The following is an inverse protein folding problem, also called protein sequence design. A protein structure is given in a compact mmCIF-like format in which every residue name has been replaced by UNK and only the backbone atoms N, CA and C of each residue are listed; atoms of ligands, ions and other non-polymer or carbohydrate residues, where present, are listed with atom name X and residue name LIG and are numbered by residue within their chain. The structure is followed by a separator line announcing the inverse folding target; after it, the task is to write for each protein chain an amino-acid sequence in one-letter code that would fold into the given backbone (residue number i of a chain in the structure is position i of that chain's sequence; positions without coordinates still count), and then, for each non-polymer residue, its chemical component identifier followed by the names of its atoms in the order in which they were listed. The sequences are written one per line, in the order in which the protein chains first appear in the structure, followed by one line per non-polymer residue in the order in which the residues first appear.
data_IF_816617780133
#
_entry.id   IF_816617780133
#
_cell.length_a   1.000
_cell.length_b   1.000
_cell.length_c   1.000
_cell.angle_alpha   90.00
_cell.angle_beta   90.00
_cell.angle_gamma   90.00
#
_symmetry.space_group_name_H-M   'P 1'
#
loop_
_entity.id
_entity.type
_entity.pdbx_description
1 polymer ?
#
# COMPACT_ATOMS: atom_id res chain seq x y z
N UNK A 1 14.82 25.84 3.53
CA UNK A 1 13.41 26.02 2.84
C UNK A 1 12.24 25.69 2.49
N UNK A 2 11.19 25.95 3.22
CA UNK A 2 9.79 25.80 4.14
C UNK A 2 9.14 25.59 2.40
N UNK A 3 8.25 24.42 1.53
CA UNK A 3 7.63 24.69 1.15
C UNK A 3 6.15 25.81 1.15
N UNK A 4 6.26 26.57 0.62
CA UNK A 4 5.32 27.87 0.95
C UNK A 4 3.49 27.04 0.45
N UNK A 5 2.79 27.02 1.30
CA UNK A 5 1.43 26.17 1.13
C UNK A 5 0.87 27.72 0.03
N UNK A 6 0.87 27.28 -1.20
CA UNK A 6 0.49 28.46 -2.36
C UNK A 6 -0.78 28.30 -1.94
N UNK A 7 -1.83 29.04 -1.63
CA UNK A 7 -2.93 29.70 -1.79
C UNK A 7 -3.74 29.37 -2.66
N UNK A 8 -4.56 28.35 -2.41
CA UNK A 8 -5.03 28.03 -3.83
C UNK A 8 -5.72 29.05 -4.96
N UNK A 9 -4.89 29.46 -5.80
CA UNK A 9 -5.23 30.33 -7.18
C UNK A 9 -6.72 29.50 -7.50
N UNK A 10 -7.97 30.04 -7.73
CA UNK A 10 -8.86 29.79 -7.96
C UNK A 10 -9.30 30.12 -9.24
N UNK A 11 -8.87 30.60 -10.21
CA UNK A 11 -8.52 31.03 -11.47
C UNK A 11 -7.63 29.62 -12.63
N UNK A 12 -6.65 29.19 -11.60
CA UNK A 12 -6.46 28.24 -13.04
C UNK A 12 -6.69 26.53 -12.42
N UNK A 13 -7.09 25.76 -13.31
CA UNK A 13 -6.96 24.15 -12.75
C UNK A 13 -5.41 24.28 -12.08
N UNK A 14 -6.04 23.17 -11.10
CA UNK A 14 -5.17 22.63 -10.19
C UNK A 14 -4.17 21.25 -11.05
N UNK A 15 -2.89 21.52 -11.26
CA UNK A 15 -1.89 20.63 -11.69
C UNK A 15 -1.74 19.33 -11.02
N UNK A 16 -2.08 17.72 -11.68
CA UNK A 16 -2.46 16.91 -11.62
C UNK A 16 -0.37 16.62 -11.70
N UNK A 17 -0.26 16.58 -10.56
CA UNK A 17 1.24 15.85 -10.07
C UNK A 17 1.36 14.80 -9.06
N UNK A 18 1.62 13.60 -10.06
CA UNK A 18 2.28 12.43 -9.02
C UNK A 18 0.89 11.45 -8.34
N UNK A 19 1.51 10.78 -7.57
CA UNK A 19 1.04 10.45 -6.83
C UNK A 19 -0.61 10.39 -5.86
N UNK A 20 -0.82 11.33 -6.32
CA UNK A 20 -2.31 12.18 -5.54
C UNK A 20 -3.13 12.30 -6.31
N UNK A 21 -3.58 11.75 -6.99
CA UNK A 21 -4.84 11.56 -7.85
C UNK A 21 -6.24 12.09 -6.77
N UNK A 22 -6.44 11.30 -6.06
CA UNK A 22 -7.57 11.87 -4.99
C UNK A 22 -7.67 12.94 -4.81
N UNK A 23 -6.40 13.98 -4.58
CA UNK A 23 -6.74 15.22 -3.78
C UNK A 23 -6.75 15.97 -5.29
N UNK A 24 -6.11 15.77 -6.28
CA UNK A 24 -6.50 16.53 -7.36
C UNK A 24 -7.86 16.36 -8.16
N UNK A 25 -8.30 15.61 -8.09
CA UNK A 25 -9.53 15.10 -8.09
C UNK A 25 -10.69 15.55 -7.23
N UNK A 26 -10.78 16.01 -6.02
CA UNK A 26 -11.36 16.91 -5.26
C UNK A 26 -10.93 18.20 -5.44
N UNK A 27 -10.16 18.97 -5.91
CA UNK A 27 -9.83 20.19 -6.46
C UNK A 27 -10.43 20.13 -7.57
N UNK A 28 -10.14 19.32 -8.44
CA UNK A 28 -10.46 19.62 -10.35
C UNK A 28 -11.82 19.77 -10.11
N UNK A 29 -13.07 18.85 -9.29
CA UNK A 29 -14.33 18.81 -9.24
C UNK A 29 -14.64 20.18 -8.59
N UNK A 30 -14.33 20.76 -7.24
CA UNK A 30 -14.36 21.83 -6.93
C UNK A 30 -14.37 23.08 -8.29
N UNK A 31 -13.23 23.27 -8.80
CA UNK A 31 -12.95 24.27 -10.11
C UNK A 31 -14.02 24.20 -10.98
N UNK A 32 -14.15 22.88 -12.11
CA UNK A 32 -15.21 22.90 -12.87
C UNK A 32 -16.41 22.99 -12.40
N UNK A 33 -16.85 23.00 -11.14
CA UNK A 33 -18.55 23.12 -10.17
C UNK A 33 -18.18 24.72 -10.16
N UNK A 34 -17.02 25.60 -10.16
CA UNK A 34 -16.85 27.09 -10.26
C UNK A 34 -17.07 27.83 -11.37
N UNK A 35 -16.49 27.30 -12.52
CA UNK A 35 -16.89 27.31 -13.72
C UNK A 35 -18.31 27.43 -14.01
N UNK A 36 -18.95 26.73 -13.74
CA UNK A 36 -20.84 26.78 -14.24
C UNK A 36 -20.57 25.05 -13.64
N UNK A 37 -22.41 24.98 -12.85
CA UNK A 37 -23.22 23.89 -13.08
C UNK A 37 -22.95 23.35 -13.80
N UNK A 38 -23.25 23.80 -15.66
CA UNK A 38 -23.28 22.51 -16.62
C UNK A 38 -22.02 22.04 -16.47
N UNK A 39 -20.65 22.57 -16.47
CA UNK A 39 -19.61 22.41 -16.99
C UNK A 39 -19.26 21.32 -15.85
N UNK A 40 -19.47 20.85 -14.68
CA UNK A 40 -19.48 19.38 -14.35
C UNK A 40 -20.19 18.52 -14.34
N UNK A 41 -21.53 18.69 -14.69
CA UNK A 41 -22.62 17.74 -15.13
C UNK A 41 -22.40 16.93 -16.64
N UNK A 42 -21.29 17.82 -17.89
CA UNK A 42 -20.74 17.41 -19.08
C UNK A 42 -19.78 16.39 -18.68
N UNK A 43 -18.98 16.30 -17.81
CA UNK A 43 -17.97 15.38 -17.38
C UNK A 43 -18.95 14.31 -16.21
N UNK A 44 -19.73 14.28 -15.83
CA UNK A 44 -20.29 13.12 -15.19
C UNK A 44 -21.14 12.35 -16.45
N UNK A 45 -22.19 13.01 -16.85
CA UNK A 45 -23.15 12.15 -18.16
C UNK A 45 -22.69 12.04 -19.56
N UNK A 46 -21.71 12.97 -19.78
CA UNK A 46 -20.75 13.17 -20.89
C UNK A 46 -21.72 14.34 -21.89
N UNK A 47 -20.62 14.32 -22.99
CA UNK A 47 -21.58 15.41 -23.91
C UNK A 47 -21.46 14.33 -25.06
N UNK A 48 -22.09 14.27 -26.04
CA UNK A 48 -23.14 13.85 -27.41
C UNK A 48 -22.73 15.08 -28.18
N UNK A 49 -22.31 14.72 -30.09
CA UNK A 49 -22.55 15.62 -31.02
C UNK A 49 -23.88 15.30 -31.28
N UNK A 50 -24.55 16.30 -31.29
CA UNK A 50 -26.09 16.55 -31.58
C UNK A 50 -26.42 16.00 -33.24
N UNK A 51 -27.49 15.44 -33.29
CA UNK A 51 -27.53 14.49 -34.60
C UNK A 51 -29.50 15.05 -34.78
N UNK A 52 -29.54 15.04 -35.96
CA UNK A 52 -30.96 14.89 -36.53
C UNK A 52 -30.88 13.99 -37.43
N UNK A 53 -32.46 13.28 -36.59
CA UNK A 53 -32.76 11.91 -37.36
C UNK A 53 -33.94 12.26 -38.44
N UNK A 54 -33.89 11.59 -39.45
CA UNK A 54 -35.20 11.15 -40.70
C UNK A 54 -36.08 11.22 -39.69
N UNK A 55 -37.49 11.43 -40.76
CA UNK A 55 -38.50 11.26 -40.29
C UNK A 55 -39.33 9.67 -39.68
N UNK A 56 -38.75 8.35 -40.96
CA UNK A 56 -38.60 7.33 -40.11
C UNK A 56 -37.61 6.75 -39.26
N UNK A 57 -36.72 7.78 -38.41
CA UNK A 57 -35.52 7.33 -37.34
C UNK A 57 -34.49 6.14 -37.96
N UNK A 58 -34.74 6.17 -39.32
CA UNK A 58 -33.11 4.70 -39.88
C UNK A 58 -32.20 5.57 -40.05
N UNK A 59 -31.86 6.76 -40.14
CA UNK A 59 -30.64 7.42 -40.34
C UNK A 59 -30.64 8.62 -39.41
N UNK A 60 -29.41 8.91 -39.63
CA UNK A 60 -28.95 9.97 -38.56
C UNK A 60 -27.90 10.99 -39.43
N UNK A 61 -27.89 11.88 -39.21
CA UNK A 61 -26.58 12.79 -39.34
C UNK A 61 -26.12 13.72 -38.41
N UNK A 62 -24.67 14.35 -38.56
CA UNK A 62 -24.39 15.41 -37.62
C UNK A 62 -24.82 16.41 -38.21
N UNK A 63 -25.43 17.25 -37.24
CA UNK A 63 -26.03 18.76 -37.60
C UNK A 63 -24.80 19.76 -37.76
N UNK A 64 -25.08 20.57 -38.35
CA UNK A 64 -24.24 21.43 -38.40
C UNK A 64 -24.38 22.33 -37.15
N UNK A 65 -23.42 22.91 -37.04
CA UNK A 65 -23.53 24.03 -35.53
C UNK A 65 -24.79 25.14 -35.73
N UNK A 66 -24.82 25.80 -36.96
CA UNK A 66 -26.00 26.71 -37.23
C UNK A 66 -27.63 26.17 -36.90
N UNK A 67 -27.61 24.99 -37.15
CA UNK A 67 -28.98 24.10 -36.65
C UNK A 67 -28.56 24.25 -35.40
N UNK A 68 -28.11 24.31 -35.12
CA UNK A 68 -28.12 24.16 -33.31
C UNK A 68 -29.21 24.22 -32.50
N UNK A 69 -29.78 24.18 -31.10
CA UNK A 69 -30.90 24.54 -30.44
C UNK A 69 -29.68 24.90 -29.25
N UNK A 70 -30.76 26.20 -29.01
CA UNK A 70 -29.44 27.06 -27.71
C UNK A 70 -29.38 25.95 -26.90
N UNK A 71 -30.37 25.00 -26.45
CA UNK A 71 -29.69 23.99 -25.33
C UNK A 71 -28.43 23.06 -25.86
N UNK A 72 -28.05 22.57 -27.01
CA UNK A 72 -27.82 22.20 -27.78
C UNK A 72 -26.16 22.67 -27.69
N UNK A 73 -26.07 23.93 -27.75
CA UNK A 73 -25.25 25.12 -27.91
C UNK A 73 -24.66 25.03 -26.53
N UNK A 74 -25.48 25.32 -25.54
CA UNK A 74 -24.88 25.46 -24.24
C UNK A 74 -24.35 24.39 -23.65
N UNK A 75 -25.04 23.05 -24.24
CA UNK A 75 -23.92 21.42 -23.78
C UNK A 75 -22.75 21.72 -23.81
N UNK A 76 -22.08 21.81 -25.38
CA UNK A 76 -21.06 21.88 -26.05
C UNK A 76 -20.17 22.94 -25.55
N UNK A 77 -20.70 24.28 -25.19
CA UNK A 77 -19.78 25.03 -24.54
C UNK A 77 -19.28 24.84 -22.81
N UNK A 78 -20.14 23.46 -21.95
CA UNK A 78 -19.81 23.01 -20.93
C UNK A 78 -18.73 22.29 -21.23
N UNK A 79 -19.05 21.72 -22.06
CA UNK A 79 -17.99 20.04 -22.65
C UNK A 79 -16.64 20.63 -22.69
N UNK A 80 -16.65 21.97 -23.37
CA UNK A 80 -15.23 22.55 -24.20
C UNK A 80 -14.62 23.37 -22.72
N UNK A 81 -15.46 24.19 -22.22
CA UNK A 81 -14.99 24.64 -20.77
C UNK A 81 -14.61 23.35 -19.87
N UNK A 82 -14.79 22.38 -19.97
CA UNK A 82 -14.45 21.58 -19.06
C UNK A 82 -13.23 20.44 -19.65
N UNK A 83 -13.54 20.41 -20.71
CA UNK A 83 -12.14 19.84 -21.75
C UNK A 83 -11.22 20.76 -21.47
N UNK A 84 -11.20 22.11 -21.85
CA UNK A 84 -10.14 22.84 -21.62
C UNK A 84 -9.38 22.88 -20.19
N UNK A 85 -10.41 22.87 -19.14
CA UNK A 85 -9.72 22.56 -18.08
C UNK A 85 -9.15 21.85 -17.53
N UNK A 86 -9.78 20.21 -18.19
CA UNK A 86 -8.48 19.25 -17.72
C UNK A 86 -7.67 19.41 -18.74
N UNK A 87 -7.70 19.63 -19.76
CA UNK A 87 -5.94 20.01 -21.05
C UNK A 87 -4.88 20.40 -20.22
N UNK A 88 -5.35 21.79 -19.31
CA UNK A 88 -5.30 22.88 -18.86
C UNK A 88 -4.31 22.16 -17.44
N UNK A 89 -4.77 21.32 -16.93
CA UNK A 89 -4.55 20.71 -15.43
C UNK A 89 -3.45 19.70 -15.52
N UNK A 90 -3.07 18.93 -16.63
CA UNK A 90 -2.30 17.62 -16.55
C UNK A 90 -0.80 18.56 -17.24
N UNK A 91 -0.11 17.50 -17.17
CA UNK A 91 1.24 17.27 -17.49
C UNK A 91 1.38 16.95 -19.12
N UNK A 92 2.77 17.16 -19.67
CA UNK A 92 2.82 16.51 -21.46
C UNK A 92 2.33 14.90 -21.07
N UNK A 93 2.43 14.07 -19.75
CA UNK A 93 2.50 12.54 -20.37
C UNK A 93 1.07 12.50 -20.36
N UNK A 94 0.36 12.81 -19.50
CA UNK A 94 -0.94 12.81 -19.26
C UNK A 94 -1.70 13.80 -20.67
N UNK A 95 -1.50 14.67 -21.03
CA UNK A 95 -2.01 15.21 -21.88
C UNK A 95 -1.83 14.67 -23.31
N UNK A 96 -0.68 13.68 -23.20
CA UNK A 96 -1.02 12.65 -24.49
C UNK A 96 -1.94 11.72 -24.49
N UNK A 97 -2.42 11.23 -23.29
CA UNK A 97 -3.43 10.06 -23.18
C UNK A 97 -4.35 10.51 -23.83
N UNK A 98 -5.04 11.86 -23.44
CA UNK A 98 -6.40 12.26 -23.19
C UNK A 98 -6.51 13.58 -24.53
N UNK A 99 -5.43 13.87 -25.33
CA UNK A 99 -5.25 14.56 -26.38
C UNK A 99 -6.53 14.20 -28.02
N UNK A 100 -6.31 13.17 -27.61
CA UNK A 100 -7.61 12.85 -28.94
C UNK A 100 -9.38 12.82 -28.51
N UNK A 101 -9.39 13.30 -27.20
CA UNK A 101 -10.63 13.24 -26.55
C UNK A 101 -11.25 14.25 -26.99
N UNK A 102 -12.49 14.62 -27.08
CA UNK A 102 -13.64 15.05 -27.87
C UNK A 102 -14.64 15.65 -26.79
N UNK A 103 -14.77 14.77 -25.41
CA UNK A 103 -15.23 14.55 -24.64
C UNK A 103 -14.76 14.38 -23.57
N UNK A 104 -15.21 15.48 -22.56
CA UNK A 104 -14.84 15.85 -21.14
C UNK A 104 -14.71 14.72 -20.31
N UNK A 105 -16.07 13.67 -20.65
CA UNK A 105 -15.62 12.28 -19.32
C UNK A 105 -15.07 11.76 -20.03
N UNK A 106 -14.91 11.75 -21.24
CA UNK A 106 -13.92 10.45 -21.65
C UNK A 106 -12.46 10.62 -21.12
N UNK A 107 -11.63 12.11 -21.60
CA UNK A 107 -10.88 12.57 -20.98
C UNK A 107 -10.82 11.91 -19.78
N UNK A 108 -11.95 12.68 -18.50
CA UNK A 108 -11.70 12.31 -17.37
C UNK A 108 -11.45 11.11 -17.10
N UNK A 109 -12.52 9.80 -17.63
CA UNK A 109 -12.46 8.67 -17.19
C UNK A 109 -11.18 7.93 -17.47
N UNK A 110 -10.48 8.48 -18.83
CA UNK A 110 -9.02 7.53 -18.97
C UNK A 110 -7.93 8.26 -17.66
N UNK A 111 -7.65 9.23 -17.81
CA UNK A 111 -7.29 10.21 -15.93
C UNK A 111 -7.27 8.85 -14.71
N UNK A 112 -8.96 8.51 -14.39
CA UNK A 112 -9.46 8.19 -13.50
C UNK A 112 -8.74 6.33 -13.65
N UNK A 113 -8.99 5.67 -14.41
CA UNK A 113 -8.45 4.32 -15.13
C UNK A 113 -6.95 4.24 -14.33
N UNK A 114 -6.36 5.52 -15.21
CA UNK A 114 -4.77 5.39 -15.53
C UNK A 114 -4.52 5.50 -14.23
N UNK A 115 -4.98 6.74 -13.21
CA UNK A 115 -3.92 6.93 -11.57
C UNK A 115 -4.84 5.80 -10.82
N UNK A 116 -5.89 5.20 -10.71
CA UNK A 116 -6.24 4.00 -10.12
C UNK A 116 -5.34 2.81 -10.05
N UNK A 117 -4.86 2.68 -11.22
CA UNK A 117 -3.64 1.52 -11.02
C UNK A 117 -2.49 1.79 -10.28
N UNK A 118 -1.99 3.25 -10.47
CA UNK A 118 -0.85 3.80 -10.10
C UNK A 118 -1.34 3.75 -8.06
N UNK A 119 -2.13 4.12 -7.66
CA UNK A 119 -2.55 3.77 -6.69
C UNK A 119 -1.97 2.77 -5.98
N UNK A 120 -2.60 1.45 -6.80
CA UNK A 120 -2.70 0.48 -5.87
C UNK A 120 -0.97 0.11 -6.24
N UNK A 121 -0.44 0.69 -7.37
CA UNK A 121 1.39 0.02 -7.17
C UNK A 121 1.96 1.01 -6.23
N UNK A 122 1.57 2.25 -6.32
CA UNK A 122 2.25 2.87 -4.93
C UNK A 122 2.21 2.29 -3.95
N UNK A 123 0.79 2.12 -3.40
CA UNK A 123 0.60 1.03 -2.30
C UNK A 123 1.49 -0.39 -1.63
N UNK A 124 1.76 -0.38 -3.02
CA UNK A 124 2.59 -1.81 -2.69
C UNK A 124 3.96 -1.33 -2.22
N UNK A 125 4.57 -0.11 -3.16
CA UNK A 125 5.39 0.45 -2.71
C UNK A 125 5.99 1.02 -1.58
N UNK A 126 5.05 1.11 -0.37
CA UNK A 126 5.04 1.50 0.53
C UNK A 126 5.71 0.34 1.59
N UNK A 127 6.54 1.32 2.44
CA UNK A 127 7.23 0.20 3.38
C UNK A 127 6.80 -0.64 4.61
N UNK A 128 6.81 -1.89 4.49
CA UNK A 128 5.60 -2.28 5.50
C UNK A 128 5.79 -1.64 6.79
N UNK A 129 5.03 -1.29 7.60
CA UNK A 129 4.90 -0.53 9.09
C UNK A 129 5.56 -1.84 9.87
N UNK A 130 6.80 -1.60 10.60
CA UNK A 130 6.94 -2.82 11.46
C UNK A 130 6.15 -3.95 12.40
N UNK A 131 4.70 -2.64 12.94
CA UNK A 131 4.16 -2.90 13.57
C UNK A 131 3.05 -4.16 12.93
N UNK A 132 2.99 -4.04 11.37
CA UNK A 132 2.15 -4.98 10.58
C UNK A 132 2.72 -6.06 10.43
N UNK A 133 4.45 -6.08 10.21
CA UNK A 133 4.96 -7.44 10.24
C UNK A 133 5.16 -8.07 11.55
N UNK A 134 5.28 -7.42 12.72
CA UNK A 134 5.14 -8.60 13.88
C UNK A 134 3.50 -8.89 13.70
N UNK A 135 2.77 -8.24 13.70
CA UNK A 135 1.51 -8.78 13.79
C UNK A 135 1.14 -10.08 12.27
N UNK A 136 1.89 -10.27 11.38
CA UNK A 136 1.96 -11.19 10.63
C UNK A 136 3.04 -12.41 11.19
N UNK A 137 3.78 -12.29 11.80
CA UNK A 137 4.80 -13.51 12.34
C UNK A 137 3.62 -13.48 13.59
N UNK A 138 3.34 -12.92 14.28
CA UNK A 138 2.41 -13.29 15.52
C UNK A 138 1.09 -14.42 15.00
N UNK A 139 0.73 -14.11 13.69
CA UNK A 139 -0.22 -14.90 12.91
C UNK A 139 0.44 -16.36 12.50
N UNK A 140 1.68 -16.51 12.20
CA UNK A 140 1.80 -17.65 11.31
C UNK A 140 2.79 -18.27 12.36
N UNK A 141 2.63 -18.01 14.09
CA UNK A 141 3.69 -18.98 14.59
C UNK A 141 2.28 -20.36 15.24
N UNK A 142 3.31 -21.46 15.27
CA UNK A 142 2.24 -22.50 16.01
C UNK A 142 1.38 -22.54 17.13
N UNK A 143 0.25 -23.93 17.69
CA UNK A 143 -0.50 -23.72 18.30
C UNK A 143 0.18 -23.68 20.03
N UNK A 144 1.52 -24.20 19.82
CA UNK A 144 2.33 -24.50 20.58
C UNK A 144 2.42 -22.45 21.40
N UNK A 145 2.44 -21.70 20.66
CA UNK A 145 3.10 -20.57 21.10
C UNK A 145 1.45 -19.63 21.51
N UNK A 146 0.45 -20.19 21.66
CA UNK A 146 -0.93 -19.48 21.68
C UNK A 146 -1.18 -18.84 22.46
N UNK A 147 -0.45 -18.94 23.42
CA UNK A 147 -0.43 -18.71 25.20
C UNK A 147 0.47 -17.64 24.86
N UNK A 148 1.05 -17.47 24.62
CA UNK A 148 2.33 -16.15 24.42
C UNK A 148 2.29 -15.45 23.57
N UNK A 149 1.39 -15.56 22.25
CA UNK A 149 0.91 -14.65 21.62
C UNK A 149 -0.25 -14.19 22.18
N UNK A 150 -1.21 -14.44 22.80
CA UNK A 150 -1.84 -13.96 23.49
C UNK A 150 -1.61 -12.76 24.78
N UNK A 151 -0.62 -13.51 25.08
CA UNK A 151 0.06 -12.49 26.71
C UNK A 151 0.90 -11.24 25.52
N UNK A 152 1.50 -11.40 24.64
CA UNK A 152 2.15 -10.61 23.48
C UNK A 152 0.98 -9.60 23.20
N UNK A 153 0.03 -9.85 22.86
CA UNK A 153 -1.25 -9.15 22.32
C UNK A 153 -1.84 -8.15 23.47
N UNK A 154 -1.84 -8.74 25.03
CA UNK A 154 -2.13 -8.32 25.98
C UNK A 154 -1.21 -7.33 26.40
N UNK A 155 -0.04 -7.40 25.99
CA UNK A 155 0.82 -6.06 26.58
C UNK A 155 0.81 -4.92 25.34
N UNK A 156 0.73 -3.85 26.05
CA UNK A 156 0.47 -2.54 24.89
C UNK A 156 1.87 -2.89 24.43
N UNK A 157 2.90 -3.82 24.22
CA UNK A 157 4.10 -3.48 23.18
C UNK A 157 3.56 -3.68 21.76
N UNK A 158 2.71 -4.57 21.44
CA UNK A 158 2.56 -4.76 20.03
C UNK A 158 2.77 -3.31 19.20
N UNK A 159 2.51 -2.22 19.07
CA UNK A 159 2.08 -1.03 18.54
C UNK A 159 3.84 -0.38 18.69
N UNK A 160 4.49 -0.84 19.44
CA UNK A 160 5.71 0.03 19.38
C UNK A 160 6.95 -1.39 19.41
N UNK A 161 6.75 -2.53 18.98
CA UNK A 161 7.42 -3.96 18.75
C UNK A 161 8.38 -3.62 17.59
N UNK A 162 9.42 -4.05 17.55
CA UNK A 162 10.04 -3.94 16.73
C UNK A 162 9.88 -5.38 16.00
N UNK A 163 10.83 -5.62 14.88
CA UNK A 163 10.20 -7.40 14.49
C UNK A 163 11.75 -8.11 15.21
N UNK A 164 13.07 -7.39 15.22
CA UNK A 164 14.24 -7.99 16.29
C UNK A 164 13.89 -7.94 17.38
N UNK A 165 12.70 -7.10 18.56
CA UNK A 165 12.36 -7.27 19.79
C UNK A 165 11.69 -8.77 20.13
N UNK A 166 10.44 -8.63 18.65
CA UNK A 166 9.55 -9.72 18.62
C UNK A 166 10.48 -11.23 18.42
N UNK A 167 11.63 -11.68 18.34
CA UNK A 167 12.42 -12.61 17.39
C UNK A 167 13.27 -12.53 18.53
N UNK A 168 13.64 -11.65 19.42
CA UNK A 168 14.21 -12.08 21.02
C UNK A 168 13.32 -12.77 21.78
N UNK A 169 11.91 -11.88 22.26
CA UNK A 169 11.36 -12.76 23.25
C UNK A 169 10.76 -14.20 22.91
N UNK A 170 10.85 -14.34 21.23
CA UNK A 170 9.69 -16.02 20.68
C UNK A 170 11.49 -16.69 20.75
N UNK A 171 13.02 -16.37 20.72
CA UNK A 171 13.99 -17.02 21.30
C UNK A 171 13.86 -17.58 22.56
N UNK A 172 13.81 -16.16 23.54
CA UNK A 172 13.49 -16.69 25.02
C UNK A 172 12.70 -18.01 25.21
N UNK A 173 10.96 -17.80 24.52
CA UNK A 173 10.31 -18.64 24.94
C UNK A 173 10.60 -20.04 24.49
N UNK A 174 10.77 -20.42 23.32
CA UNK A 174 12.09 -21.43 22.59
C UNK A 174 13.10 -22.05 24.21
N UNK A 175 13.56 -21.56 24.23
CA UNK A 175 14.93 -21.88 25.74
C UNK A 175 14.19 -22.56 26.35
N UNK A 176 13.35 -21.66 27.31
CA UNK A 176 11.97 -22.10 28.30
C UNK A 176 11.64 -23.28 27.84
N UNK A 177 10.57 -23.40 26.92
CA UNK A 177 9.96 -24.85 26.32
C UNK A 177 11.05 -26.15 26.23
N UNK A 178 12.74 -25.49 25.74
CA UNK A 178 13.64 -26.97 25.80
C UNK A 178 13.89 -27.00 26.64
N UNK A 179 13.77 -26.16 28.17
CA UNK A 179 14.39 -26.58 29.18
C UNK A 179 13.35 -27.55 29.70
N UNK A 180 12.26 -27.05 29.71
CA UNK A 180 10.92 -27.76 30.49
C UNK A 180 10.60 -29.19 30.14
N UNK A 181 11.04 -29.46 28.31
CA UNK A 181 10.72 -30.48 27.64
C UNK A 181 12.22 -31.60 28.32
N UNK A 182 12.87 -30.97 28.52
CA UNK A 182 14.30 -31.87 28.95
C UNK A 182 13.90 -32.36 30.38
N UNK A 183 12.96 -31.29 31.51
CA UNK A 183 13.02 -31.75 32.79
C UNK A 183 11.49 -32.59 32.65
N UNK A 184 10.31 -32.91 31.63
CA UNK A 184 9.59 -33.61 31.41
C UNK A 184 9.92 -35.13 31.23
N UNK A 185 10.90 -35.40 30.78
CA UNK A 185 11.51 -36.92 30.53
C UNK A 185 11.29 -37.64 31.73
N UNK A 186 9.96 -38.70 31.69
CA UNK A 186 9.46 -39.19 33.00
C UNK A 186 10.09 -40.41 32.90
N UNK A 187 10.79 -40.14 34.37
CA UNK A 187 10.74 -41.63 35.28
C UNK A 187 9.59 -42.47 35.14
N UNK A 188 10.16 -43.87 35.11
CA UNK A 188 8.82 -45.20 34.34
C UNK A 188 7.72 -44.92 35.93
N UNK A 189 6.51 -45.06 35.03
CA UNK A 189 5.39 -45.56 35.53
C UNK A 189 5.13 -46.42 37.01
N UNK A 190 3.67 -45.18 37.54
CA UNK A 190 2.93 -46.48 38.07
C UNK A 190 1.55 -45.84 37.87
N UNK A 191 0.90 -47.31 37.47
CA UNK A 191 -0.42 -47.00 36.64
C UNK A 191 -1.14 -47.04 37.69
N UNK A 192 -2.40 -46.55 37.88
CA UNK A 192 -3.82 -46.69 38.45
C UNK A 192 -4.94 -46.57 37.49
N UNK A 193 -5.78 -47.21 37.41
CA UNK A 193 -7.05 -47.35 36.44
C UNK A 193 -8.26 -47.06 37.14
N UNK A 194 -8.84 -46.27 36.20
CA UNK A 194 -10.34 -45.94 36.63
C UNK A 194 -10.99 -45.00 37.07
N UNK A 195 -11.82 -43.71 36.65
CA UNK A 195 -13.49 -44.23 35.95
C UNK A 195 -13.57 -43.21 35.02
N UNK A 196 -14.11 -43.96 34.34
CA UNK A 196 -15.14 -43.46 32.68
C UNK A 196 -16.13 -42.50 33.24
N UNK A 197 -16.37 -41.07 33.00
CA UNK A 197 -17.46 -40.54 32.69
C UNK A 197 -17.43 -40.00 31.43
N UNK A 198 -17.59 -40.11 30.20
CA UNK A 198 -17.84 -39.42 29.01
C UNK A 198 -18.76 -38.17 29.46
N UNK A 199 -18.23 -37.30 28.51
CA UNK A 199 -18.46 -36.19 28.14
C UNK A 199 -18.21 -35.33 27.18
N UNK A 200 -18.94 -35.04 26.02
CA UNK A 200 -18.91 -35.08 24.96
C UNK A 200 -18.25 -34.36 23.96
N UNK A 201 -17.55 -34.60 22.73
CA UNK A 201 -17.19 -33.56 21.53
C UNK A 201 -16.49 -32.15 21.55
N UNK A 202 -15.32 -31.78 21.02
CA UNK A 202 -14.85 -30.80 20.24
C UNK A 202 -13.40 -31.65 19.54
N UNK A 203 -13.98 -31.16 17.53
CA UNK A 203 -13.71 -31.90 16.78
C UNK A 203 -11.68 -31.60 16.88
N UNK A 204 -11.30 -32.90 16.56
CA UNK A 204 -9.72 -32.85 16.18
C UNK A 204 -9.55 -32.77 15.03
N UNK A 205 -9.26 -31.21 14.65
CA UNK A 205 -8.77 -31.32 13.55
C UNK A 205 -7.27 -31.39 13.48
N UNK A 206 -6.74 -32.28 13.32
CA UNK A 206 -5.34 -32.77 12.57
C UNK A 206 -4.96 -31.88 12.07
N UNK A 207 -4.19 -30.57 12.34
CA UNK A 207 -3.73 -29.65 11.21
C UNK A 207 -2.75 -30.75 10.49
N UNK A 208 -2.76 -31.42 9.32
CA UNK A 208 -1.49 -32.14 8.60
C UNK A 208 -0.65 -32.08 9.44
N UNK A 209 -0.13 -33.29 9.81
CA UNK A 209 1.27 -33.51 10.54
C UNK A 209 2.38 -33.10 9.28
N UNK A 210 2.18 -33.46 8.03
CA UNK A 210 2.81 -32.75 6.77
C UNK A 210 2.99 -31.03 6.62
N UNK A 211 1.87 -30.29 7.04
CA UNK A 211 1.93 -28.97 7.02
C UNK A 211 2.68 -28.17 8.55
N UNK A 212 2.27 -29.02 9.52
CA UNK A 212 3.49 -28.86 10.52
C UNK A 212 4.61 -28.64 10.33
N UNK A 213 5.14 -30.05 10.01
CA UNK A 213 6.66 -30.16 9.10
C UNK A 213 6.88 -29.16 8.42
N UNK A 214 6.29 -28.60 7.27
CA UNK A 214 6.57 -27.74 6.48
C UNK A 214 6.63 -26.51 6.86
N UNK A 215 6.00 -26.09 8.16
CA UNK A 215 5.84 -24.91 8.79
C UNK A 215 7.55 -24.93 9.86
N UNK A 216 7.45 -25.70 10.39
CA UNK A 216 8.70 -26.34 11.37
C UNK A 216 10.07 -25.79 10.59
N UNK A 217 10.07 -26.59 8.66
CA UNK A 217 11.11 -26.20 7.98
C UNK A 217 10.84 -25.09 7.68
N UNK A 218 10.16 -24.12 7.14
CA UNK A 218 9.48 -22.95 6.95
C UNK A 218 10.47 -21.85 7.85
N UNK A 219 10.00 -22.21 9.48
CA UNK A 219 10.69 -21.43 10.37
C UNK A 219 12.18 -21.80 10.35
N UNK A 220 12.84 -22.63 10.78
CA UNK A 220 14.01 -23.11 10.90
C UNK A 220 15.01 -22.61 9.57
N UNK A 221 14.06 -22.72 8.18
CA UNK A 221 15.31 -22.00 7.25
C UNK A 221 15.00 -20.85 7.13
N UNK A 222 13.56 -19.95 7.78
CA UNK A 222 13.51 -18.45 7.83
C UNK A 222 14.66 -18.29 9.00
N UNK A 223 14.77 -18.74 10.41
CA UNK A 223 15.92 -18.15 11.59
C UNK A 223 17.43 -18.49 10.53
N UNK A 224 18.19 -19.93 9.88
CA UNK A 224 18.44 -20.29 9.36
C UNK A 224 19.13 -18.66 8.59
N UNK A 225 18.44 -18.21 7.69
CA UNK A 225 18.98 -17.11 6.72
C UNK A 225 18.77 -16.03 7.63
N UNK A 226 18.05 -15.42 8.58
CA UNK A 226 18.03 -13.95 9.36
C UNK A 226 19.67 -14.65 10.49
N UNK A 227 19.90 -15.95 11.15
CA UNK A 227 21.05 -15.48 11.52
C UNK A 227 22.47 -15.27 10.57
N UNK A 228 22.09 -15.90 9.22
CA UNK A 228 22.96 -15.73 8.09
C UNK A 228 23.08 -13.99 7.87
N UNK A 229 21.94 -13.68 7.57
CA UNK A 229 22.22 -11.87 6.86
C UNK A 229 22.85 -11.33 8.33
N UNK A 230 22.80 -11.26 9.25
CA UNK A 230 23.21 -10.58 11.01
C UNK A 230 24.75 -11.22 10.72
N UNK A 231 25.08 -11.80 10.33
CA UNK A 231 26.61 -12.68 10.13
C UNK A 231 26.96 -11.56 9.03
N UNK A 232 26.73 -11.51 7.96
CA UNK A 232 26.99 -10.40 6.96
C UNK A 232 27.10 -9.08 7.41
N UNK A 233 26.26 -8.52 8.02
CA UNK A 233 26.58 -7.44 8.35
C UNK A 233 27.70 -6.87 9.45
N UNK A 234 27.90 -8.09 9.45
CA UNK A 234 29.43 -7.95 11.03
C UNK A 234 30.21 -7.70 9.85
N UNK A 235 30.70 -8.03 8.73
CA UNK A 235 32.29 -8.35 7.82
C UNK A 235 32.09 -7.25 7.33
N UNK A 236 30.94 -6.64 7.12
CA UNK A 236 31.22 -5.24 6.19
C UNK A 236 31.89 -4.15 6.38
N UNK A 237 32.06 -4.18 8.29
CA UNK A 237 32.11 -2.92 9.19
C UNK A 237 33.89 -2.95 9.05
N UNK A 238 34.63 -4.15 8.63
CA UNK A 238 35.95 -3.71 9.57
C UNK A 238 37.48 -3.82 8.23
N UNK A 239 37.23 -2.60 7.00
CA UNK A 239 38.38 -2.56 6.65
C UNK A 239 38.61 -0.91 5.88
N UNK A 240 39.19 -0.73 7.13
CA UNK A 240 39.69 1.13 6.60
C UNK A 240 41.05 1.04 7.20
N UNK A 241 42.47 0.86 7.11
CA UNK A 241 43.40 0.88 7.73
C UNK A 241 43.85 1.79 8.47
N UNK A 242 45.03 2.16 9.15
CA UNK A 242 45.63 3.37 9.85
C UNK A 242 46.72 3.33 9.01
N UNK A 243 47.56 4.46 8.92
CA UNK A 243 49.05 4.55 8.08
C UNK A 243 49.67 4.63 9.80
N UNK A 244 50.89 4.07 9.62
CA UNK A 244 51.51 4.27 10.75
C UNK A 244 52.73 5.82 10.55
N UNK A 245 52.60 6.25 11.12
CA UNK A 245 54.13 7.43 10.87
C UNK A 245 54.70 7.45 11.85
N UNK A 246 55.83 6.96 11.71
CA UNK A 246 57.24 7.37 12.32
C UNK A 246 57.68 8.74 11.64
N UNK A 247 57.56 9.28 12.24
CA UNK A 247 58.79 10.85 12.59
C UNK A 247 59.28 11.75 12.98
N UNK A 248 60.87 11.88 13.71
CA UNK A 248 61.57 12.87 14.56
C UNK A 248 61.32 13.45 14.62
N UNK A 249 61.53 14.14 16.15
CA UNK A 249 62.51 15.27 15.91
C UNK A 249 62.77 16.70 15.21
N UNK A 250 61.99 17.70 15.79
CA UNK A 250 63.28 18.76 15.80
C UNK A 250 62.58 19.82 16.67
N UNK A 251 63.75 20.47 17.52
CA UNK A 251 63.75 21.36 18.49
C UNK A 251 63.64 22.90 18.09
N UNK A 252 63.39 24.00 19.06
CA UNK A 252 63.83 25.11 19.00
C UNK A 252 63.03 26.21 19.37
N UNK A 253 63.15 26.60 20.12
CA UNK A 253 62.74 28.66 20.52
C UNK A 253 61.86 28.92 20.39
N UNK A 254 61.00 29.25 21.32
CA UNK A 254 61.28 30.63 22.02
C UNK A 254 60.49 30.94 23.34
#
# INVERSE_FOLDING_TARGET
MGDMEEGANVQRPPLLRGHNYNFWKGRMRAFLKSLGGGVWRSVETGWTEPRKYSDDLTTSRIKPFEEYSRTEVTAAEFNDKALNAIFGAVDSTQYKLISNCDNAKEAWDILEVTHEGDEKAARLNEPIPENKLVLKVLRSLPKEYEMDVKAIRRSHNIKNMTLDALMGILESIELDMVEDNKRRKPDKQIAFPSTEVEDDGEHDWSLDEDFQEQLSLFTRQFKKQWIQKRSNQRHEGTSKGLPSKDAKYKETHR
#
